data_IF_212903968213
#
_entry.id   IF_212903968213
#
_cell.length_a   1.000
_cell.length_b   1.000
_cell.length_c   1.000
_cell.angle_alpha   90.00
_cell.angle_beta   90.00
_cell.angle_gamma   90.00
#
_symmetry.space_group_name_H-M   'P 1'
#
loop_
_entity.id
_entity.type
_entity.pdbx_description
1 polymer ?
#
# COMPACT_ATOMS: atom_id res chain seq x y z
N UNK A 1 -8.44 17.82 -6.69
CA UNK A 1 -8.96 18.06 -7.99
C UNK A 1 -8.55 16.60 -8.76
N UNK A 2 -7.66 15.91 -8.43
CA UNK A 2 -7.09 14.79 -9.04
C UNK A 2 -8.32 13.40 -9.11
N UNK A 3 -8.88 13.50 -7.90
CA UNK A 3 -10.18 12.39 -8.07
C UNK A 3 -10.90 12.81 -9.24
N UNK A 4 -11.47 14.20 -9.27
CA UNK A 4 -12.83 14.83 -9.89
C UNK A 4 -12.40 14.20 -11.60
N UNK A 5 -11.39 14.46 -11.82
CA UNK A 5 -10.99 14.70 -13.42
C UNK A 5 -10.79 12.57 -13.90
N UNK A 6 -10.51 11.92 -13.29
CA UNK A 6 -10.41 10.76 -13.16
C UNK A 6 -11.57 10.27 -13.39
N UNK A 7 -12.98 10.67 -12.66
CA UNK A 7 -14.21 10.42 -12.32
C UNK A 7 -14.90 10.77 -14.04
N UNK A 8 -14.70 11.77 -14.05
CA UNK A 8 -15.11 12.63 -15.89
C UNK A 8 -14.59 11.72 -16.79
N UNK A 9 -13.27 11.04 -16.65
CA UNK A 9 -12.52 10.76 -17.80
C UNK A 9 -13.53 8.85 -17.87
N UNK A 10 -13.60 8.85 -16.83
CA UNK A 10 -14.38 7.54 -15.87
C UNK A 10 -15.57 7.13 -16.89
N UNK A 11 -16.21 8.29 -17.16
CA UNK A 11 -17.97 8.28 -17.66
C UNK A 11 -17.34 8.54 -18.94
N UNK A 12 -16.64 9.48 -19.57
CA UNK A 12 -16.47 9.72 -20.96
C UNK A 12 -16.06 7.52 -21.72
N UNK A 13 -15.33 7.85 -20.86
CA UNK A 13 -15.06 6.22 -21.72
C UNK A 13 -15.99 5.09 -21.49
N UNK A 14 -16.52 4.74 -20.22
CA UNK A 14 -17.94 3.97 -19.85
C UNK A 14 -19.03 4.44 -21.19
N UNK A 15 -18.90 5.82 -21.82
CA UNK A 15 -20.22 5.44 -22.81
C UNK A 15 -19.44 5.12 -23.86
N UNK A 16 -18.51 5.31 -24.16
CA UNK A 16 -17.19 5.08 -25.55
C UNK A 16 -17.63 3.43 -25.45
N UNK A 17 -17.71 2.69 -24.60
CA UNK A 17 -17.91 1.46 -23.99
C UNK A 17 -19.19 0.72 -24.53
N UNK A 18 -19.94 1.73 -24.01
CA UNK A 18 -21.46 1.31 -24.38
C UNK A 18 -21.84 1.37 -25.43
N UNK A 19 -21.32 2.44 -26.31
CA UNK A 19 -21.37 2.84 -28.01
C UNK A 19 -20.94 1.51 -28.87
N UNK A 20 -19.63 0.83 -28.66
CA UNK A 20 -18.91 -0.11 -28.75
C UNK A 20 -19.97 -1.37 -28.66
N UNK A 21 -20.52 -1.46 -27.34
CA UNK A 21 -21.42 -2.60 -27.12
C UNK A 21 -22.62 -2.86 -28.13
N UNK A 22 -23.00 -1.47 -28.03
CA UNK A 22 -24.75 -1.27 -28.90
C UNK A 22 -24.23 -1.70 -30.39
N UNK A 23 -22.57 -1.01 -30.74
CA UNK A 23 -22.72 -1.37 -32.47
C UNK A 23 -22.51 -1.75 -32.68
N UNK A 24 -21.75 -3.48 -31.57
CA UNK A 24 -20.97 -4.81 -31.91
C UNK A 24 -21.73 -5.89 -31.21
N UNK A 25 -22.79 -5.33 -31.01
CA UNK A 25 -24.06 -6.92 -30.97
C UNK A 25 -24.64 -8.11 -31.72
N UNK A 26 -23.91 -7.54 -32.81
CA UNK A 26 -23.84 -8.34 -33.46
C UNK A 26 -23.22 -9.92 -33.77
N UNK A 27 -24.23 -11.16 -33.61
CA UNK A 27 -23.01 -12.04 -33.01
C UNK A 27 -21.92 -12.51 -33.99
N UNK A 28 -20.70 -13.07 -33.81
CA UNK A 28 -19.67 -13.31 -34.60
C UNK A 28 -19.60 -15.15 -34.00
N UNK A 29 -19.02 -15.80 -34.72
CA UNK A 29 -18.84 -17.21 -34.23
C UNK A 29 -17.14 -17.29 -33.69
N UNK A 30 -17.29 -17.29 -32.54
CA UNK A 30 -15.98 -17.63 -30.95
C UNK A 30 -15.53 -19.04 -30.89
N UNK A 31 -14.65 -19.50 -31.47
CA UNK A 31 -14.03 -20.63 -30.93
C UNK A 31 -13.50 -21.11 -29.91
N UNK A 32 -14.30 -21.52 -28.43
CA UNK A 32 -13.66 -21.74 -27.06
C UNK A 32 -12.84 -22.92 -27.12
N UNK A 33 -12.58 -23.18 -28.18
CA UNK A 33 -10.88 -24.51 -28.22
C UNK A 33 -12.14 -25.90 -28.02
N UNK A 34 -13.18 -25.85 -27.32
CA UNK A 34 -14.22 -26.96 -27.02
C UNK A 34 -15.48 -26.64 -27.96
N UNK A 35 -15.77 -25.67 -27.96
CA UNK A 35 -17.16 -25.29 -28.21
C UNK A 35 -17.27 -24.29 -29.67
N UNK A 36 -18.28 -24.16 -30.06
CA UNK A 36 -18.31 -22.81 -31.11
C UNK A 36 -19.82 -22.47 -30.12
N UNK A 37 -19.63 -20.97 -30.60
CA UNK A 37 -21.14 -20.47 -30.07
C UNK A 37 -20.83 -19.22 -30.75
N UNK A 38 -21.94 -18.47 -31.26
CA UNK A 38 -21.83 -17.18 -31.61
C UNK A 38 -22.71 -15.90 -30.67
N UNK A 39 -21.39 -15.41 -30.10
CA UNK A 39 -21.48 -14.59 -29.40
C UNK A 39 -21.13 -13.12 -29.49
N UNK A 40 -21.64 -11.91 -29.32
CA UNK A 40 -21.22 -10.40 -29.60
C UNK A 40 -19.97 -10.19 -28.58
N UNK A 41 -19.23 -9.79 -30.19
CA UNK A 41 -17.50 -9.97 -29.90
C UNK A 41 -17.21 -9.17 -28.51
N UNK A 42 -17.84 -7.95 -27.99
CA UNK A 42 -18.05 -7.25 -26.50
C UNK A 42 -18.07 -7.92 -25.71
N UNK A 43 -19.15 -9.33 -25.75
CA UNK A 43 -18.71 -10.00 -24.12
C UNK A 43 -18.02 -10.76 -23.84
N UNK A 44 -17.02 -11.34 -25.45
CA UNK A 44 -15.64 -11.93 -25.46
C UNK A 44 -14.73 -10.89 -24.18
N UNK A 45 -14.12 -9.99 -25.27
CA UNK A 45 -13.24 -9.09 -24.59
C UNK A 45 -13.71 -8.52 -23.42
N UNK A 46 -14.72 -7.83 -22.72
CA UNK A 46 -15.19 -8.00 -21.59
C UNK A 46 -15.00 -8.88 -20.19
N UNK A 47 -15.51 -10.38 -20.95
CA UNK A 47 -15.34 -11.36 -19.82
C UNK A 47 -13.90 -11.68 -20.14
N UNK A 48 -13.02 -11.65 -21.21
CA UNK A 48 -11.19 -12.17 -20.88
C UNK A 48 -10.66 -10.45 -19.64
N UNK A 49 -11.03 -9.76 -20.24
CA UNK A 49 -10.44 -8.66 -19.07
C UNK A 49 -11.59 -8.72 -17.87
N UNK A 50 -12.39 -9.09 -17.61
CA UNK A 50 -13.02 -9.61 -16.48
C UNK A 50 -11.95 -9.86 -15.68
N UNK A 51 -11.82 -11.39 -16.25
CA UNK A 51 -11.15 -12.70 -16.03
C UNK A 51 -9.16 -12.02 -15.37
N UNK A 52 -8.86 -11.18 -16.36
CA UNK A 52 -7.71 -10.72 -16.10
C UNK A 52 -7.63 -9.88 -14.96
N UNK A 53 -8.17 -8.80 -15.22
CA UNK A 53 -8.42 -7.67 -13.57
C UNK A 53 -8.66 -8.81 -12.16
N UNK A 54 -9.54 -10.06 -12.32
CA UNK A 54 -9.58 -10.54 -10.95
C UNK A 54 -8.50 -11.53 -10.74
N UNK A 55 -7.84 -11.84 -11.58
CA UNK A 55 -6.25 -12.62 -11.52
C UNK A 55 -5.44 -11.40 -10.57
N UNK A 56 -5.12 -10.25 -11.56
CA UNK A 56 -4.98 -9.04 -10.63
C UNK A 56 -4.70 -8.69 -9.56
N UNK A 57 -6.54 -8.67 -9.49
CA UNK A 57 -6.88 -7.87 -7.86
C UNK A 57 -6.27 -9.16 -6.64
N UNK A 58 -6.52 -10.87 -7.04
CA UNK A 58 -6.10 -11.37 -6.10
C UNK A 58 -4.38 -11.46 -5.98
N UNK A 59 -3.66 -11.15 -7.10
CA UNK A 59 -2.77 -11.24 -7.17
C UNK A 59 -1.81 -10.23 -6.20
N UNK A 60 -2.58 -8.77 -6.21
CA UNK A 60 -2.79 -7.22 -5.73
C UNK A 60 -2.59 -7.48 -4.19
N UNK A 61 -4.17 -8.41 -3.67
CA UNK A 61 -4.38 -8.43 -2.58
C UNK A 61 -2.75 -9.33 -1.68
N UNK A 62 -2.38 -10.34 -2.45
CA UNK A 62 -1.24 -11.06 -1.82
C UNK A 62 0.44 -10.06 -1.42
N UNK A 63 0.29 -9.65 -2.45
CA UNK A 63 1.52 -8.47 -2.59
C UNK A 63 1.25 -7.43 -1.42
N UNK A 64 -0.13 -6.50 -1.29
CA UNK A 64 -0.50 -5.72 -0.56
C UNK A 64 -0.18 -6.23 1.13
N UNK A 65 -1.13 -7.89 1.52
CA UNK A 65 -0.71 -8.20 2.57
C UNK A 65 0.74 -8.43 3.24
N UNK A 66 2.02 -8.39 2.21
CA UNK A 66 3.03 -8.77 2.07
C UNK A 66 3.39 -7.86 2.96
N UNK A 67 3.54 -6.33 1.79
CA UNK A 67 3.87 -5.09 2.62
C UNK A 67 3.42 -5.02 3.29
N UNK A 68 2.01 -4.87 3.89
CA UNK A 68 1.56 -4.42 5.59
C UNK A 68 2.47 -4.98 6.63
N UNK A 69 2.29 -6.37 6.31
CA UNK A 69 3.99 -7.24 7.13
C UNK A 69 4.76 -6.89 7.61
N UNK A 70 5.72 -6.28 6.49
CA UNK A 70 7.11 -5.40 6.04
C UNK A 70 6.75 -4.14 6.82
N UNK A 71 5.88 -3.13 6.87
CA UNK A 71 5.39 -2.05 7.31
C UNK A 71 5.42 -2.19 8.70
N UNK A 72 4.20 -3.27 9.17
CA UNK A 72 4.77 -3.68 10.45
C UNK A 72 5.43 -3.74 11.40
N UNK A 73 6.29 -4.94 11.08
CA UNK A 73 7.91 -5.51 11.37
C UNK A 73 8.87 -4.06 11.33
N UNK A 74 8.74 -3.04 10.23
CA UNK A 74 10.06 -1.92 10.49
C UNK A 74 9.41 -0.97 11.76
N UNK A 75 7.74 -0.73 11.66
CA UNK A 75 7.23 -0.02 12.73
C UNK A 75 7.76 -0.20 14.11
N UNK A 76 7.31 -1.57 14.45
CA UNK A 76 7.66 -2.15 15.59
C UNK A 76 9.21 -1.81 15.77
N UNK A 77 10.40 -2.40 15.02
CA UNK A 77 11.86 -2.42 15.24
C UNK A 77 11.73 -1.05 15.66
N UNK A 78 11.38 0.73 14.61
CA UNK A 78 11.41 1.83 15.00
C UNK A 78 11.26 2.26 16.32
N UNK A 79 9.70 1.35 16.83
CA UNK A 79 9.80 2.09 18.59
C UNK A 79 10.61 1.30 19.29
N UNK A 80 10.91 0.52 18.72
CA UNK A 80 11.66 -0.09 19.94
C UNK A 80 13.37 0.54 19.93
N UNK A 81 13.73 0.69 19.18
CA UNK A 81 15.03 1.52 18.65
C UNK A 81 14.70 2.95 19.43
N UNK A 82 13.30 3.65 19.30
CA UNK A 82 13.11 5.14 20.06
C UNK A 82 13.41 4.85 21.27
N UNK A 83 13.09 3.36 22.12
CA UNK A 83 12.85 3.15 23.30
C UNK A 83 14.40 3.34 24.09
N UNK A 84 15.03 2.43 23.43
CA UNK A 84 16.08 2.07 24.04
C UNK A 84 17.44 3.32 23.71
N UNK A 85 16.74 4.21 22.71
CA UNK A 85 17.58 5.30 22.92
C UNK A 85 17.29 6.55 23.54
N UNK A 86 15.69 6.44 24.42
CA UNK A 86 15.41 7.33 25.23
C UNK A 86 16.26 6.67 26.35
N UNK A 87 15.82 5.35 26.96
CA UNK A 87 16.54 4.94 28.21
C UNK A 87 17.87 4.93 28.11
N UNK A 88 19.06 5.17 27.26
CA UNK A 88 20.17 5.48 27.21
C UNK A 88 20.42 6.81 27.65
N UNK A 89 19.46 7.95 26.90
CA UNK A 89 19.81 8.84 27.40
C UNK A 89 19.25 9.55 28.75
N UNK A 90 18.18 8.69 29.20
CA UNK A 90 18.09 8.90 30.58
C UNK A 90 18.87 8.06 31.35
N UNK A 91 19.43 7.08 31.09
CA UNK A 91 20.87 6.42 32.10
C UNK A 91 21.95 7.62 32.25
N UNK A 92 22.52 8.18 31.22
CA UNK A 92 23.63 9.21 30.43
C UNK A 92 23.34 10.44 31.91
N UNK A 93 22.13 10.59 31.84
CA UNK A 93 21.29 11.88 32.61
C UNK A 93 21.78 11.59 34.23
N UNK A 94 21.14 10.63 34.30
CA UNK A 94 21.28 10.14 36.01
C UNK A 94 22.40 9.62 36.39
N UNK A 95 23.80 9.28 35.28
CA UNK A 95 24.86 9.14 35.53
C UNK A 95 25.51 10.21 36.24
N UNK A 96 25.52 11.44 34.71
CA UNK A 96 25.95 12.58 35.10
C UNK A 96 25.52 13.18 35.90
N UNK A 97 24.29 13.29 36.61
CA UNK A 97 23.58 13.93 38.05
C UNK A 97 24.62 13.42 39.25
N UNK A 98 24.77 11.87 39.16
CA UNK A 98 25.07 11.24 40.62
C UNK A 98 26.59 11.95 40.42
N UNK A 99 27.62 11.67 39.29
CA UNK A 99 29.06 12.20 39.60
C UNK A 99 29.29 13.77 39.64
N UNK A 100 27.87 14.73 39.31
CA UNK A 100 28.41 15.93 40.25
C UNK A 100 28.03 15.88 41.88
N UNK A 101 27.05 14.88 42.08
CA UNK A 101 26.72 14.82 43.56
C UNK A 101 28.09 14.48 44.48
N UNK A 102 28.70 13.34 43.71
CA UNK A 102 30.10 12.96 44.67
C UNK A 102 31.36 13.42 44.77
N UNK A 103 31.38 14.67 44.01
CA UNK A 103 32.57 15.75 43.98
C UNK A 103 32.41 16.28 45.43
N UNK A 104 33.23 15.84 46.59
CA UNK A 104 33.32 16.66 48.21
C UNK A 104 33.88 18.07 47.58
N UNK A 105 32.86 18.76 48.15
CA UNK A 105 33.35 20.12 48.12
C UNK A 105 34.84 20.38 49.08
N UNK A 106 35.64 21.06 48.47
CA UNK A 106 36.82 21.60 48.72
C UNK A 106 36.15 22.31 49.30
N UNK A 107 37.10 22.66 50.95
CA UNK A 107 37.13 23.62 51.65
C UNK A 107 37.94 24.46 51.50
N UNK A 108 37.50 25.59 51.58
CA UNK A 108 37.82 26.99 50.55
C UNK A 108 39.22 27.31 52.05
N UNK A 109 40.07 27.42 51.05
CA UNK A 109 41.36 28.24 52.20
C UNK A 109 41.35 29.34 52.70
N UNK A 110 41.03 29.19 53.94
CA UNK A 110 41.33 30.34 54.57
C UNK A 110 42.74 30.48 55.09
N UNK A 111 42.90 32.44 54.66
CA UNK A 111 44.11 32.83 54.59
C UNK A 111 44.99 33.04 55.55
#
# INVERSE_FOLDING_TARGET
MKVQWQVIVGIILAIIIAVFAITNVDGVEVNFLFAKAEWPLILVILGSVLVGCLIFFCLNIVRVNALKKQVKTSENAKRELERQLAAEKSRKVKVSEVEVADKPEHPTPTI
#
